data_IF_561558165080
#
_entry.id   IF_561558165080
#
_cell.length_a   1.000
_cell.length_b   1.000
_cell.length_c   1.000
_cell.angle_alpha   90.00
_cell.angle_beta   90.00
_cell.angle_gamma   90.00
#
_symmetry.space_group_name_H-M   'P 1'
#
loop_
_entity.id
_entity.type
_entity.pdbx_description
1 polymer ?
#
# COMPACT_ATOMS: atom_id res chain seq x y z
N UNK A 1 16.86 -6.10 -25.89
CA UNK A 1 16.12 -6.85 -24.95
C UNK A 1 14.52 -6.17 -25.63
N UNK A 2 13.39 -6.91 -25.26
CA UNK A 2 11.95 -6.32 -25.52
C UNK A 2 11.32 -5.57 -24.71
N UNK A 3 10.79 -4.72 -25.21
CA UNK A 3 10.29 -3.72 -24.59
C UNK A 3 8.67 -4.02 -23.79
N UNK A 4 8.92 -3.80 -22.54
CA UNK A 4 7.52 -4.96 -21.76
C UNK A 4 6.04 -4.53 -21.92
N UNK A 5 6.10 -3.02 -22.86
CA UNK A 5 4.90 -2.48 -23.21
C UNK A 5 4.35 -2.61 -24.09
N UNK A 6 5.37 -2.47 -25.36
CA UNK A 6 4.93 -2.85 -26.82
C UNK A 6 5.63 -3.49 -27.51
N UNK A 7 6.22 -4.43 -27.04
CA UNK A 7 6.88 -5.83 -28.00
C UNK A 7 8.36 -5.50 -28.47
N UNK A 8 8.47 -4.21 -29.20
CA UNK A 8 9.45 -3.26 -29.75
C UNK A 8 10.81 -4.08 -29.54
N UNK A 9 11.60 -4.71 -30.85
CA UNK A 9 13.15 -4.69 -30.15
C UNK A 9 14.00 -3.83 -29.59
N UNK A 10 15.05 -3.36 -29.30
CA UNK A 10 15.45 -2.71 -28.77
C UNK A 10 17.36 -3.20 -28.31
N UNK A 11 18.23 -2.25 -28.31
CA UNK A 11 19.40 -2.66 -28.25
C UNK A 11 19.65 -3.00 -26.13
N UNK A 12 20.81 -3.58 -25.95
CA UNK A 12 20.76 -4.25 -24.61
C UNK A 12 20.95 -2.56 -23.79
N UNK A 13 21.49 -1.96 -24.66
CA UNK A 13 22.13 -0.54 -23.59
C UNK A 13 21.03 0.34 -23.84
N UNK A 14 20.27 0.29 -24.61
CA UNK A 14 18.98 1.76 -24.57
C UNK A 14 18.23 1.51 -22.99
N UNK A 15 18.42 2.78 -22.63
CA UNK A 15 17.40 3.48 -21.33
C UNK A 15 15.92 3.13 -21.57
N UNK A 16 15.65 4.15 -23.11
CA UNK A 16 13.86 4.06 -23.22
C UNK A 16 13.86 3.23 -24.68
N UNK A 17 12.87 2.81 -24.74
CA UNK A 17 11.73 2.36 -25.67
C UNK A 17 12.30 3.02 -26.93
N UNK A 18 12.46 2.80 -28.06
CA UNK A 18 12.87 3.26 -29.47
C UNK A 18 11.38 3.78 -29.59
N UNK A 19 9.92 2.84 -29.96
CA UNK A 19 8.63 3.28 -30.46
C UNK A 19 8.11 4.13 -29.19
N UNK A 20 7.38 3.39 -28.35
CA UNK A 20 6.54 4.14 -27.32
C UNK A 20 7.61 4.76 -26.10
N UNK A 21 8.80 5.05 -26.10
CA UNK A 21 9.45 5.97 -24.87
C UNK A 21 9.44 5.38 -24.01
N UNK A 22 8.73 3.87 -22.96
CA UNK A 22 8.91 3.65 -22.17
C UNK A 22 10.20 2.64 -21.56
N UNK A 23 10.69 3.44 -20.18
CA UNK A 23 11.75 2.88 -19.78
C UNK A 23 11.85 1.33 -19.77
N UNK A 24 13.36 1.23 -19.75
CA UNK A 24 13.37 -0.54 -20.88
C UNK A 24 13.86 -1.29 -19.16
N UNK A 25 14.50 -0.33 -18.35
CA UNK A 25 15.06 -1.11 -17.31
C UNK A 25 13.71 -0.83 -15.89
N UNK A 26 13.11 -0.85 -16.02
CA UNK A 26 11.92 -0.73 -14.81
C UNK A 26 11.11 -2.20 -14.79
N UNK A 27 11.36 -2.67 -13.83
CA UNK A 27 10.68 -4.24 -13.50
C UNK A 27 9.13 -3.94 -13.23
N UNK A 28 8.48 -4.31 -14.08
CA UNK A 28 7.17 -4.13 -14.11
C UNK A 28 6.96 -4.85 -12.23
N UNK A 29 6.03 -4.59 -11.08
CA UNK A 29 5.95 -4.74 -10.11
C UNK A 29 5.05 -6.65 -10.49
N UNK A 30 5.92 -7.40 -9.35
CA UNK A 30 5.27 -8.51 -9.13
C UNK A 30 4.46 -9.04 -7.76
N UNK A 31 3.49 -9.52 -7.99
CA UNK A 31 2.49 -9.65 -7.09
C UNK A 31 3.25 -10.44 -5.90
N UNK A 32 3.63 -10.38 -4.89
CA UNK A 32 4.21 -10.72 -3.57
C UNK A 32 3.26 -11.68 -3.17
N UNK A 33 2.23 -11.43 -3.07
CA UNK A 33 1.49 -12.49 -2.42
C UNK A 33 1.19 -12.76 -0.78
N UNK A 34 2.60 -12.14 -0.05
CA UNK A 34 2.43 -12.06 1.27
C UNK A 34 2.38 -10.66 2.00
N UNK A 35 1.50 -10.02 2.48
CA UNK A 35 1.48 -9.14 2.94
C UNK A 35 0.85 -8.83 4.80
N UNK A 36 1.66 -7.78 5.50
CA UNK A 36 1.68 -8.15 6.82
C UNK A 36 2.33 -6.23 6.85
N UNK A 37 1.58 -6.20 8.08
CA UNK A 37 1.24 -4.85 8.90
C UNK A 37 2.68 -3.83 9.08
N UNK A 38 3.63 -4.36 9.28
CA UNK A 38 5.23 -4.06 9.33
C UNK A 38 5.37 -3.41 8.23
N UNK A 39 4.92 -3.87 7.16
CA UNK A 39 5.46 -3.64 5.89
C UNK A 39 5.12 -2.49 5.41
N UNK A 40 4.25 -1.68 6.28
CA UNK A 40 3.34 -0.32 6.01
C UNK A 40 4.87 1.09 6.40
N UNK A 41 5.75 0.33 7.47
CA UNK A 41 7.04 1.38 7.75
C UNK A 41 7.92 1.58 6.85
N UNK A 42 8.19 0.88 6.13
CA UNK A 42 9.04 0.60 5.02
C UNK A 42 9.07 2.08 3.40
N UNK A 43 10.20 2.63 3.12
CA UNK A 43 10.47 3.94 2.46
C UNK A 43 9.37 3.73 1.21
N UNK A 44 8.92 5.12 1.33
CA UNK A 44 8.04 5.59 -0.56
C UNK A 44 8.37 4.46 -1.29
N UNK A 45 10.00 4.50 -1.73
CA UNK A 45 10.33 3.89 -2.92
C UNK A 45 10.38 1.94 -2.80
N UNK A 46 10.14 1.36 -1.59
CA UNK A 46 9.89 0.10 -1.55
C UNK A 46 8.23 -0.02 -1.78
N UNK A 47 7.75 0.58 -1.10
CA UNK A 47 5.98 0.93 -1.36
C UNK A 47 5.43 1.02 -2.49
N UNK A 48 5.97 1.95 -3.49
CA UNK A 48 5.93 2.17 -4.43
C UNK A 48 6.18 1.33 -5.63
N UNK A 49 7.15 0.22 -5.26
CA UNK A 49 7.41 -0.90 -5.88
C UNK A 49 6.69 -1.95 -5.94
N UNK A 50 5.30 -2.32 -4.88
CA UNK A 50 4.89 -3.16 -4.68
C UNK A 50 3.55 -3.15 -5.50
N UNK A 51 2.88 -4.60 -6.09
CA UNK A 51 1.68 -4.63 -6.95
C UNK A 51 1.04 -4.09 -6.28
N UNK A 52 -0.22 -3.65 -7.20
CA UNK A 52 -1.36 -2.45 -6.61
C UNK A 52 -2.28 -3.35 -5.62
N UNK A 53 -2.81 -4.33 -5.98
CA UNK A 53 -3.15 -5.39 -5.34
C UNK A 53 -2.54 -5.60 -4.01
N UNK A 54 -1.53 -5.58 -3.74
CA UNK A 54 -0.75 -6.06 -2.45
C UNK A 54 -0.26 -4.66 -1.72
N UNK A 55 -0.76 -3.47 -2.52
CA UNK A 55 -0.92 -2.26 -1.81
C UNK A 55 -2.33 -2.31 -0.79
N UNK A 56 -3.39 -2.61 -1.99
CA UNK A 56 -4.34 -2.55 -1.02
C UNK A 56 -4.72 -3.73 -0.04
N UNK A 57 -4.10 -4.51 -0.11
CA UNK A 57 -3.67 -5.45 1.07
C UNK A 57 -3.46 -4.54 2.21
N UNK A 58 -2.15 -4.20 2.27
CA UNK A 58 -1.57 -3.41 2.80
C UNK A 58 -2.52 -2.06 3.70
N UNK A 59 -3.12 -1.17 2.56
CA UNK A 59 -4.15 -0.29 2.83
C UNK A 59 -5.60 -0.99 4.08
N UNK A 60 -5.55 -2.03 3.52
CA UNK A 60 -6.59 -2.40 4.95
C UNK A 60 -6.08 -2.70 5.89
N UNK A 61 -4.87 -3.59 6.16
CA UNK A 61 -4.07 -4.04 7.76
C UNK A 61 -3.53 -2.41 8.56
N UNK A 62 -3.49 -1.94 7.80
CA UNK A 62 -3.24 -0.47 7.89
C UNK A 62 -4.09 0.23 8.56
N UNK A 63 -5.53 0.44 7.91
CA UNK A 63 -6.71 1.08 8.04
C UNK A 63 -7.16 0.48 9.40
N UNK A 64 -6.68 -1.07 8.99
CA UNK A 64 -7.52 -1.88 10.97
C UNK A 64 -7.01 -1.10 12.23
N UNK A 65 -5.52 -1.66 11.73
CA UNK A 65 -4.29 -0.57 12.94
C UNK A 65 -4.82 0.80 13.41
N UNK A 66 -4.82 1.47 12.56
CA UNK A 66 -5.54 3.05 12.88
C UNK A 66 -6.25 2.94 13.81
N UNK A 67 -7.59 2.27 13.24
CA UNK A 67 -9.11 2.49 13.56
C UNK A 67 -8.52 1.84 15.45
N UNK A 68 -7.46 0.64 15.55
CA UNK A 68 -7.51 0.00 16.60
C UNK A 68 -6.44 1.07 17.66
N UNK A 69 -5.65 2.07 17.11
CA UNK A 69 -5.00 2.71 18.10
C UNK A 69 -5.87 4.32 18.01
N UNK A 70 -6.70 4.68 17.21
CA UNK A 70 -8.06 5.65 17.63
C UNK A 70 -9.15 4.90 18.90
N UNK A 71 -9.00 3.72 18.94
CA UNK A 71 -10.41 3.42 20.30
C UNK A 71 -8.86 3.45 21.44
N UNK A 72 -8.01 2.88 21.06
CA UNK A 72 -7.15 3.21 22.42
C UNK A 72 -6.94 4.41 22.73
N UNK A 73 -6.85 5.44 22.04
CA UNK A 73 -6.13 6.80 22.15
C UNK A 73 -7.61 7.42 22.55
N UNK A 74 -8.84 6.95 22.39
CA UNK A 74 -10.03 7.28 23.38
C UNK A 74 -10.34 6.89 24.28
N UNK A 75 -9.98 5.55 24.37
CA UNK A 75 -10.33 5.04 26.07
C UNK A 75 -9.50 5.72 26.72
N UNK A 76 -8.31 5.76 26.52
CA UNK A 76 -7.27 6.60 27.38
C UNK A 76 -7.94 8.07 28.05
N UNK A 77 -8.03 8.68 26.88
CA UNK A 77 -8.86 10.10 26.98
C UNK A 77 -9.90 10.21 28.06
N UNK A 78 -10.74 8.91 27.64
CA UNK A 78 -12.01 8.81 28.69
C UNK A 78 -12.11 8.26 30.16
N UNK A 79 -10.75 7.84 30.52
CA UNK A 79 -10.21 7.66 32.01
C UNK A 79 -11.11 7.71 32.49
N UNK A 80 -11.97 7.17 33.32
CA UNK A 80 -13.05 7.75 34.22
C UNK A 80 -12.47 8.81 35.60
N UNK A 81 -13.30 9.45 36.24
CA UNK A 81 -12.46 10.12 37.31
C UNK A 81 -12.04 9.53 37.91
N UNK A 82 -10.90 9.19 39.15
CA UNK A 82 -10.25 8.08 39.44
C UNK A 82 -9.43 7.57 39.16
N UNK A 83 -9.36 6.93 37.86
CA UNK A 83 -8.17 6.21 37.25
C UNK A 83 -6.96 7.09 36.58
N UNK A 84 -5.83 7.08 37.73
CA UNK A 84 -5.01 7.98 36.91
C UNK A 84 -4.00 7.54 35.96
N UNK A 85 -4.05 7.40 34.35
CA UNK A 85 -3.67 7.20 33.18
C UNK A 85 -2.04 7.96 33.18
N UNK A 86 -0.93 7.40 33.18
CA UNK A 86 0.29 8.08 33.39
C UNK A 86 0.83 8.61 31.84
N UNK A 87 0.74 9.84 32.22
CA UNK A 87 0.97 10.82 30.81
C UNK A 87 1.78 10.09 29.47
N UNK A 88 2.68 9.46 29.78
CA UNK A 88 3.31 8.05 28.79
C UNK A 88 2.62 7.94 28.20
N UNK A 89 1.97 7.04 28.63
CA UNK A 89 0.71 6.02 28.00
C UNK A 89 -0.57 6.84 27.14
N UNK A 90 -0.44 8.13 27.71
CA UNK A 90 -1.61 8.85 26.25
C UNK A 90 -0.77 9.14 25.67
N UNK A 91 0.47 10.13 25.88
CA UNK A 91 1.51 10.23 24.78
C UNK A 91 1.83 9.35 23.76
N UNK A 92 1.83 8.08 24.09
CA UNK A 92 2.40 6.52 23.32
C UNK A 92 0.98 6.61 22.42
N UNK A 93 -0.34 6.55 23.07
CA UNK A 93 -1.70 6.32 21.98
C UNK A 93 -1.91 7.31 21.20
N UNK A 94 -1.47 8.21 21.40
CA UNK A 94 -1.87 9.43 20.46
C UNK A 94 -0.44 9.60 18.88
N UNK A 95 0.51 9.04 19.64
CA UNK A 95 1.50 9.03 18.53
C UNK A 95 1.71 7.72 17.84
N UNK A 96 1.02 6.50 18.07
CA UNK A 96 0.44 5.84 17.52
C UNK A 96 -0.68 5.81 16.25
N UNK A 97 -1.46 6.21 17.10
CA UNK A 97 -2.54 6.69 15.70
C UNK A 97 -1.96 7.86 15.03
N UNK A 98 -1.19 8.99 15.07
CA UNK A 98 -0.25 9.82 14.20
C UNK A 98 0.15 9.03 13.12
N UNK A 99 1.40 7.95 14.09
CA UNK A 99 1.86 7.69 12.64
C UNK A 99 1.63 6.77 12.21
N UNK A 100 0.31 5.52 12.28
CA UNK A 100 -0.48 4.70 11.40
C UNK A 100 -1.07 5.67 10.58
N UNK A 101 -1.70 6.80 10.71
CA UNK A 101 -2.37 8.21 10.47
C UNK A 101 -1.65 8.52 9.06
N UNK A 102 -0.28 8.91 9.16
CA UNK A 102 0.50 9.20 8.16
C UNK A 102 1.20 8.09 7.20
N UNK A 103 1.42 6.74 7.98
CA UNK A 103 1.21 5.49 6.97
C UNK A 103 0.30 4.97 6.19
N UNK A 104 -0.64 5.32 5.99
CA UNK A 104 -1.88 5.39 5.92
C UNK A 104 -1.98 6.57 4.72
N UNK A 105 -1.81 7.42 4.52
CA UNK A 105 -1.44 8.59 3.58
C UNK A 105 -0.72 8.41 2.25
N UNK A 106 0.95 7.68 3.06
CA UNK A 106 1.14 6.84 1.99
C UNK A 106 0.95 6.40 1.06
N UNK A 107 0.27 5.17 1.38
CA UNK A 107 -0.81 4.34 0.90
C UNK A 107 -1.07 4.72 0.22
N UNK A 108 -2.65 5.34 0.60
CA UNK A 108 -3.68 6.28 0.01
C UNK A 108 -3.06 6.92 -1.32
N UNK A 109 -2.20 7.84 -1.52
CA UNK A 109 -1.27 8.42 -2.41
C UNK A 109 -0.98 7.93 -3.49
N UNK A 110 -0.06 6.49 -3.08
CA UNK A 110 0.55 5.72 -4.58
C UNK A 110 -0.85 4.79 -5.19
N UNK A 111 -1.65 4.79 -4.20
CA UNK A 111 -2.86 4.41 -4.84
C UNK A 111 -3.96 5.32 -5.93
N UNK A 112 -3.85 6.70 -5.35
CA UNK A 112 -4.45 7.55 -6.37
C UNK A 112 -3.38 8.02 -7.00
N UNK A 113 -1.92 7.57 -7.16
CA UNK A 113 -1.26 7.84 -8.17
C UNK A 113 -1.55 6.62 -9.74
N UNK A 114 -1.76 5.73 -9.30
CA UNK A 114 -1.82 4.73 -9.91
C UNK A 114 -3.13 4.10 -10.82
N UNK A 115 -4.26 4.65 -9.38
CA UNK A 115 -5.37 4.54 -10.00
C UNK A 115 -6.46 5.59 -10.07
N UNK A 116 -6.16 6.99 -9.89
CA UNK A 116 -7.16 7.84 -10.00
C UNK A 116 -8.14 8.25 -8.73
N UNK A 117 -7.92 7.04 -7.94
CA UNK A 117 -8.91 6.81 -6.79
C UNK A 117 -7.83 6.40 -5.34
N UNK A 118 -8.55 6.85 -4.40
CA UNK A 118 -8.29 5.51 -3.47
C UNK A 118 -9.83 4.57 -2.89
N UNK A 119 -9.86 3.27 -2.26
CA UNK A 119 -11.03 3.08 -2.47
C UNK A 119 -11.41 3.38 -0.94
N UNK A 120 -13.23 3.60 -0.94
CA UNK A 120 -13.39 3.51 0.14
C UNK A 120 -13.65 2.57 1.53
N UNK A 121 -13.77 1.12 0.62
CA UNK A 121 -13.75 0.08 1.51
C UNK A 121 -12.55 -0.65 0.71
N UNK A 122 -11.94 -1.88 1.49
CA UNK A 122 -11.30 -2.98 0.69
C UNK A 122 -11.81 -4.32 1.49
N UNK A 123 -12.77 -4.72 0.99
CA UNK A 123 -13.18 -5.85 1.25
C UNK A 123 -12.86 -7.28 0.76
N UNK A 124 -13.08 -8.22 1.10
CA UNK A 124 -12.83 -9.79 0.78
C UNK A 124 -13.14 -9.55 -0.79
N UNK A 125 -14.58 -9.25 -0.85
CA UNK A 125 -15.12 -9.46 -2.18
C UNK A 125 -13.99 -8.63 -3.65
N UNK A 126 -13.47 -7.40 -2.86
CA UNK A 126 -13.03 -6.58 -4.01
C UNK A 126 -11.56 -7.23 -4.58
N UNK A 127 -11.22 -7.73 -3.30
CA UNK A 127 -9.40 -8.41 -3.70
C UNK A 127 -9.90 -9.49 -3.87
N UNK A 128 -10.84 -10.70 -3.95
CA UNK A 128 -10.85 -12.14 -4.48
C UNK A 128 -11.12 -11.41 -6.10
N UNK A 129 -11.87 -11.00 -6.57
CA UNK A 129 -12.62 -10.41 -7.84
C UNK A 129 -11.00 -9.95 -7.95
N UNK A 130 -10.32 -8.86 -8.11
CA UNK A 130 -8.99 -8.66 -8.55
C UNK A 130 -7.68 -9.51 -8.55
N UNK A 131 -8.16 -10.70 -7.41
CA UNK A 131 -6.86 -11.74 -7.68
C UNK A 131 -7.17 -12.62 -8.74
N UNK A 132 -8.57 -12.64 -9.10
CA UNK A 132 -8.93 -13.72 -10.18
C UNK A 132 -8.81 -12.78 -11.20
N UNK A 133 -8.92 -11.71 -11.54
CA UNK A 133 -8.76 -11.26 -12.78
C UNK A 133 -7.08 -10.88 -13.20
N UNK A 134 -6.03 -10.88 -12.12
CA UNK A 134 -4.84 -10.86 -12.21
C UNK A 134 -4.34 -12.12 -12.62
N UNK A 135 -5.28 -13.03 -11.96
CA UNK A 135 -4.49 -14.62 -12.58
C UNK A 135 -5.27 -15.10 -14.14
N UNK A 136 -6.48 -14.97 -14.35
CA UNK A 136 -7.03 -14.87 -15.56
C UNK A 136 -6.13 -14.25 -16.42
N UNK A 137 -5.51 -13.02 -16.39
CA UNK A 137 -5.00 -12.26 -16.70
C UNK A 137 -3.30 -12.90 -17.67
N UNK A 138 -2.80 -13.78 -16.79
CA UNK A 138 -2.00 -14.14 -16.58
C UNK A 138 -1.80 -15.43 -17.91
N UNK A 139 -2.80 -16.44 -17.84
CA UNK A 139 -2.98 -17.65 -18.53
C UNK A 139 -2.64 -17.03 -20.24
N UNK A 140 -3.14 -15.52 -20.43
CA UNK A 140 -3.48 -15.09 -21.53
C UNK A 140 -2.21 -14.14 -22.30
N UNK A 141 -1.16 -14.27 -21.27
CA UNK A 141 0.10 -13.54 -21.80
C UNK A 141 1.51 -14.76 -22.02
#
# INVERSE_FOLDING_TARGET
>A
MICSYCGQENSSYAETCSFCEAPLKVKRPKLNGFMYLELCERPFSFLASLHTYDLLVLLRLVREKRTSCYHLMRTVQKAPDGVVVPNDIKGLAESEYRLYTARMKVIEGILIDRMGYKPKRIDDKLLINLKEKIERGKENV
#
